data_IF_754987295821
#
_entry.id   IF_754987295821
#
_cell.length_a   1.000
_cell.length_b   1.000
_cell.length_c   1.000
_cell.angle_alpha   90.00
_cell.angle_beta   90.00
_cell.angle_gamma   90.00
#
_symmetry.space_group_name_H-M   'P 1'
#
loop_
_entity.id
_entity.type
_entity.pdbx_description
1 polymer ?
#
# COMPACT_ATOMS: atom_id res chain seq x y z
N UNK A 1 -21.57 28.01 -2.69
CA UNK A 1 -22.37 26.51 -2.92
C UNK A 1 -21.69 25.57 -2.36
N UNK A 2 -21.92 25.39 -0.64
CA UNK A 2 -21.68 23.90 -0.53
C UNK A 2 -22.29 24.31 0.74
N UNK A 3 -23.60 24.28 1.02
CA UNK A 3 -25.02 23.92 2.09
C UNK A 3 -25.58 22.80 1.69
N UNK A 4 -25.33 21.29 1.79
CA UNK A 4 -26.44 20.49 1.54
C UNK A 4 -26.12 19.00 1.94
N UNK A 5 -24.86 18.68 2.13
CA UNK A 5 -24.90 16.91 2.92
C UNK A 5 -25.41 16.25 4.03
N UNK A 6 -26.71 15.68 3.80
CA UNK A 6 -27.08 15.34 4.98
C UNK A 6 -26.41 14.84 5.78
N UNK A 7 -27.06 15.41 7.56
CA UNK A 7 -25.78 14.63 8.26
C UNK A 7 -25.66 13.00 8.95
N UNK A 8 -26.58 12.64 7.74
CA UNK A 8 -26.48 10.82 7.67
C UNK A 8 -24.93 10.87 7.27
N UNK A 9 -25.01 11.77 5.63
CA UNK A 9 -23.74 11.28 5.02
C UNK A 9 -22.37 11.61 5.17
N UNK A 10 -22.77 12.41 6.65
CA UNK A 10 -21.16 12.90 7.62
C UNK A 10 -21.20 12.11 8.63
N UNK A 11 -22.29 11.55 8.88
CA UNK A 11 -22.26 10.15 10.11
C UNK A 11 -21.30 9.20 9.07
N UNK A 12 -21.78 8.45 7.86
CA UNK A 12 -21.44 7.78 7.17
C UNK A 12 -19.86 8.10 6.95
N UNK A 13 -19.14 9.30 6.92
CA UNK A 13 -18.01 9.25 6.36
C UNK A 13 -17.68 9.63 7.51
N UNK A 14 -17.73 9.76 9.02
CA UNK A 14 -17.30 9.81 10.50
C UNK A 14 -16.63 8.23 10.36
N UNK A 15 -18.38 6.91 9.96
CA UNK A 15 -17.93 5.82 9.92
C UNK A 15 -16.95 5.74 9.68
N UNK A 16 -16.81 5.78 8.48
CA UNK A 16 -15.73 4.93 7.58
C UNK A 16 -14.09 5.43 7.52
N UNK A 17 -13.82 7.13 8.35
CA UNK A 17 -12.95 7.06 9.07
C UNK A 17 -12.55 6.63 10.01
N UNK A 18 -13.61 6.14 11.18
CA UNK A 18 -13.29 5.95 12.48
C UNK A 18 -12.54 3.94 11.85
N UNK A 19 -13.04 3.43 11.24
CA UNK A 19 -12.56 2.33 10.02
C UNK A 19 -10.89 2.19 9.53
N UNK A 20 -10.67 3.81 9.03
CA UNK A 20 -9.53 3.52 8.92
C UNK A 20 -8.88 3.71 10.31
N UNK A 21 -7.51 2.75 9.36
CA UNK A 21 -6.31 2.81 10.70
C UNK A 21 -6.29 4.33 11.05
N UNK A 22 -5.62 4.37 11.90
CA UNK A 22 -5.35 6.38 12.75
C UNK A 22 -5.01 6.73 11.38
N UNK A 23 -5.78 8.09 11.22
CA UNK A 23 -5.47 8.88 10.26
C UNK A 23 -3.95 9.52 10.03
N UNK A 24 -3.23 8.63 10.94
CA UNK A 24 -1.94 9.78 11.14
C UNK A 24 -1.50 8.37 10.63
N UNK A 25 -0.99 6.67 11.40
CA UNK A 25 -0.48 5.83 10.44
C UNK A 25 -0.68 6.12 9.13
N UNK A 26 -2.36 5.77 8.40
CA UNK A 26 -2.40 6.26 7.20
C UNK A 26 -2.26 7.36 6.47
N UNK A 27 -1.55 8.16 6.82
CA UNK A 27 -0.81 9.42 6.35
C UNK A 27 1.01 9.25 6.23
N UNK A 28 1.11 8.36 7.37
CA UNK A 28 2.82 8.06 7.04
C UNK A 28 2.89 7.25 6.02
N UNK A 29 2.06 6.42 5.98
CA UNK A 29 2.50 5.01 4.63
C UNK A 29 1.80 5.92 3.54
N UNK A 30 1.23 7.00 3.35
CA UNK A 30 0.78 7.60 2.46
C UNK A 30 1.89 8.24 2.17
N UNK A 31 2.50 9.35 2.74
CA UNK A 31 3.36 9.43 2.62
C UNK A 31 4.93 8.79 2.02
N UNK A 32 5.31 7.73 2.78
CA UNK A 32 5.94 6.82 2.43
C UNK A 32 5.80 6.49 0.67
N UNK A 33 4.60 5.88 0.82
CA UNK A 33 4.10 5.29 -0.65
C UNK A 33 4.16 6.60 -1.97
N UNK A 34 3.71 7.78 -1.48
CA UNK A 34 3.73 8.78 -2.58
C UNK A 34 5.29 9.03 -3.22
N UNK A 35 6.27 8.84 -2.04
CA UNK A 35 7.95 8.76 -2.28
C UNK A 35 8.14 7.60 -3.26
N UNK A 36 7.43 6.56 -3.55
CA UNK A 36 8.19 5.50 -4.50
C UNK A 36 7.96 6.08 -6.10
N UNK A 37 8.64 5.47 -6.62
CA UNK A 37 8.03 5.40 -8.31
C UNK A 37 7.30 4.74 -8.64
N UNK A 38 6.82 4.58 -10.15
CA UNK A 38 5.52 4.08 -10.36
C UNK A 38 5.27 2.22 -10.98
N UNK A 39 6.83 2.34 -10.77
CA UNK A 39 7.22 0.33 -10.67
C UNK A 39 7.15 0.17 -9.36
N UNK A 40 7.81 0.36 -8.24
CA UNK A 40 7.87 0.09 -6.94
C UNK A 40 6.37 0.05 -6.53
N UNK A 41 5.67 1.56 -6.60
CA UNK A 41 3.77 1.54 -6.54
C UNK A 41 3.45 0.19 -6.60
N UNK A 42 3.51 -0.40 -7.90
CA UNK A 42 2.58 -1.44 -8.89
C UNK A 42 3.15 -2.50 -7.62
N UNK A 43 4.11 -3.23 -7.07
CA UNK A 43 5.30 -4.13 -6.73
C UNK A 43 4.84 -3.72 -5.49
N UNK A 44 4.92 -2.82 -4.97
CA UNK A 44 3.91 -2.66 -3.33
C UNK A 44 2.61 -3.52 -3.25
N UNK A 45 1.59 -2.42 -4.05
CA UNK A 45 0.32 -2.97 -4.11
C UNK A 45 0.00 -4.64 -4.52
N UNK A 46 0.52 -4.89 -5.47
CA UNK A 46 0.86 -6.66 -5.32
C UNK A 46 0.73 -7.29 -4.70
N UNK A 47 2.05 -6.50 -3.81
CA UNK A 47 2.44 -7.55 -2.84
C UNK A 47 1.06 -7.18 -1.69
N UNK A 48 0.99 -6.45 -1.41
CA UNK A 48 -0.30 -5.79 -0.39
C UNK A 48 -1.68 -6.59 -0.32
N UNK A 49 -1.97 -6.31 -1.76
CA UNK A 49 -3.25 -7.21 -2.48
C UNK A 49 -3.03 -8.91 -2.53
N UNK A 50 -2.44 -9.33 -2.92
CA UNK A 50 -2.42 -10.69 -3.48
C UNK A 50 -1.08 -11.52 -2.68
N UNK A 51 -0.27 -10.86 -2.54
CA UNK A 51 1.30 -11.56 -2.31
C UNK A 51 1.62 -12.00 -0.49
N UNK A 52 0.86 -11.47 -0.12
CA UNK A 52 1.11 -11.38 1.50
C UNK A 52 0.99 -12.52 1.98
N UNK A 53 2.62 -12.78 2.93
CA UNK A 53 3.00 -14.30 3.62
C UNK A 53 3.45 -14.90 2.44
N UNK A 54 3.60 -14.79 1.66
CA UNK A 54 3.70 -15.70 0.19
C UNK A 54 5.52 -15.57 0.16
N UNK A 55 6.44 -16.78 0.14
CA UNK A 55 7.75 -16.66 -0.04
C UNK A 55 8.63 -15.50 -1.13
N UNK A 56 9.21 -14.97 -0.52
CA UNK A 56 9.87 -13.87 -1.74
C UNK A 56 10.32 -14.12 -2.91
N UNK A 57 10.98 -15.21 -2.99
CA UNK A 57 11.57 -15.94 -4.18
C UNK A 57 10.01 -16.29 -5.25
N UNK A 58 9.34 -16.81 -4.84
CA UNK A 58 7.85 -16.91 -5.44
C UNK A 58 7.13 -15.88 -5.94
N UNK A 59 7.27 -14.65 -5.11
CA UNK A 59 6.59 -12.90 -5.78
C UNK A 59 7.65 -12.87 -6.68
N UNK A 60 8.82 -12.44 -6.26
CA UNK A 60 9.54 -11.95 -7.42
C UNK A 60 9.91 -12.43 -8.74
N UNK A 61 9.82 -13.93 -8.37
CA UNK A 61 9.58 -14.70 -10.20
C UNK A 61 8.61 -14.24 -10.75
N UNK A 62 7.31 -14.19 -10.03
CA UNK A 62 5.91 -13.98 -10.66
C UNK A 62 5.88 -12.27 -11.11
N UNK A 63 6.45 -11.57 -10.51
CA UNK A 63 6.46 -10.49 -10.88
C UNK A 63 7.48 -9.88 -11.98
N UNK A 64 8.86 -10.66 -11.81
CA UNK A 64 9.79 -10.41 -13.19
C UNK A 64 9.25 -11.13 -14.07
N UNK A 65 8.32 -12.24 -14.01
CA UNK A 65 7.25 -12.31 -15.31
C UNK A 65 6.40 -11.31 -16.13
N UNK A 66 6.26 -10.66 -15.48
CA UNK A 66 5.24 -9.21 -16.07
C UNK A 66 6.12 -8.40 -16.05
N UNK A 67 6.97 -8.56 -16.17
CA UNK A 67 8.16 -7.55 -16.50
C UNK A 67 9.06 -6.14 -15.57
N UNK A 68 8.16 -6.48 -14.60
CA UNK A 68 9.03 -5.76 -13.63
C UNK A 68 10.91 -5.84 -12.99
N UNK A 69 11.16 -4.92 -12.40
CA UNK A 69 12.48 -5.66 -11.81
C UNK A 69 12.27 -5.62 -10.46
N UNK A 70 11.76 -6.94 -9.89
CA UNK A 70 10.76 -7.26 -9.10
C UNK A 70 11.79 -7.48 -7.50
N UNK A 71 13.28 -8.07 -7.70
CA UNK A 71 14.30 -8.18 -7.05
C UNK A 71 14.77 -7.13 -5.99
N UNK A 72 15.10 -6.05 -7.18
CA UNK A 72 14.97 -4.54 -6.94
C UNK A 72 14.41 -3.82 -6.18
N UNK A 73 12.71 -4.35 -6.73
CA UNK A 73 11.60 -3.10 -6.17
C UNK A 73 11.61 -3.98 -4.50
N UNK A 74 11.65 -4.87 -4.35
CA UNK A 74 11.19 -5.77 -3.48
C UNK A 74 12.17 -5.23 -1.94
N UNK A 75 13.38 -5.44 -2.50
CA UNK A 75 14.56 -4.92 -1.61
C UNK A 75 14.44 -3.31 -1.44
N UNK A 76 14.01 -2.57 -1.86
CA UNK A 76 13.97 -1.19 -1.94
C UNK A 76 12.60 -0.63 -1.07
N UNK A 77 11.57 -1.59 -1.12
CA UNK A 77 10.05 -1.67 -0.32
C UNK A 77 11.00 -2.02 1.24
N UNK A 78 12.13 -2.79 1.26
CA UNK A 78 12.23 -3.64 2.51
C UNK A 78 13.04 -2.31 3.58
N UNK A 79 14.27 -1.90 2.69
CA UNK A 79 14.66 -0.75 2.82
C UNK A 79 13.79 0.58 3.47
N UNK A 80 12.64 0.94 2.99
CA UNK A 80 11.80 1.93 3.43
C UNK A 80 11.17 1.26 4.23
N UNK A 81 11.03 0.00 4.86
CA UNK A 81 10.28 -0.46 5.92
C UNK A 81 8.65 -0.59 5.56
N UNK A 82 8.43 -0.46 4.29
CA UNK A 82 6.90 -0.40 3.60
C UNK A 82 6.78 -2.63 3.64
N UNK A 83 7.71 -3.06 3.71
CA UNK A 83 7.71 -4.25 3.37
C UNK A 83 8.22 -4.87 4.36
N UNK A 84 8.05 -6.31 4.90
CA UNK A 84 9.01 -6.80 5.70
C UNK A 84 9.23 -8.22 5.24
N UNK A 85 10.73 -8.73 5.08
CA UNK A 85 10.97 -10.44 5.02
C UNK A 85 11.02 -10.94 5.94
N UNK A 86 10.55 -12.16 6.20
CA UNK A 86 10.84 -13.21 7.54
C UNK A 86 11.46 -14.41 6.72
N UNK A 87 12.41 -14.58 7.64
CA UNK A 87 13.41 -15.68 7.71
C UNK A 87 12.89 -17.04 8.06
#
# INVERSE_FOLDING_TARGET
>A
MLYGKSEKVWESELQKLKKLPDLNIFRLLKLSYDGLDDEQKNIFLDIACFYRGEPEKAVALTLDSSGFSASKGIDDLNDRSLISISN
#
